data_IF_357204584178
#
_entry.id   IF_357204584178
#
_cell.length_a   1.000
_cell.length_b   1.000
_cell.length_c   1.000
_cell.angle_alpha   90.00
_cell.angle_beta   90.00
_cell.angle_gamma   90.00
#
_symmetry.space_group_name_H-M   'P 1'
#
loop_
_entity.id
_entity.type
_entity.pdbx_description
1 polymer ?
#
# COMPACT_ATOMS: atom_id res chain seq x y z
N UNK A 1 13.41 -5.21 -15.38
CA UNK A 1 11.97 -4.46 -15.02
C UNK A 1 12.31 -3.39 -14.33
N UNK A 2 12.19 -1.89 -14.80
CA UNK A 2 12.62 -0.70 -13.97
C UNK A 2 11.26 -1.14 -12.82
N UNK A 3 11.26 -0.80 -11.53
CA UNK A 3 9.88 -0.41 -10.79
C UNK A 3 9.68 0.98 -11.43
N UNK A 4 8.82 1.50 -12.26
CA UNK A 4 8.09 2.10 -12.69
C UNK A 4 7.81 3.29 -11.67
N UNK A 5 8.42 3.91 -10.56
CA UNK A 5 7.88 5.18 -9.82
C UNK A 5 6.97 5.66 -10.01
N UNK A 6 6.90 5.89 -11.29
CA UNK A 6 5.15 6.12 -12.21
C UNK A 6 4.12 5.43 -11.67
N UNK A 7 3.53 4.28 -10.75
CA UNK A 7 2.59 3.40 -10.28
C UNK A 7 1.93 4.27 -8.68
N UNK A 8 3.39 5.24 -8.12
CA UNK A 8 3.08 5.98 -7.15
C UNK A 8 2.25 7.03 -7.09
N UNK A 9 1.38 7.63 -7.13
CA UNK A 9 0.72 8.69 -7.95
C UNK A 9 1.01 9.62 -6.34
N UNK A 10 1.10 9.61 -5.07
CA UNK A 10 0.54 10.17 -3.93
C UNK A 10 0.82 9.86 -2.90
N UNK A 11 1.03 10.52 -2.05
CA UNK A 11 1.30 10.75 -0.61
C UNK A 11 0.82 9.30 0.15
N UNK A 12 -0.24 9.15 0.01
CA UNK A 12 -0.69 8.01 0.81
C UNK A 12 -0.91 6.86 0.37
N UNK A 13 -0.14 6.51 -1.09
CA UNK A 13 0.06 5.19 -2.13
C UNK A 13 1.51 5.24 -1.05
N UNK A 14 2.37 6.28 -0.45
CA UNK A 14 3.49 5.89 -0.41
C UNK A 14 3.50 5.54 1.66
N UNK A 15 2.49 5.75 2.30
CA UNK A 15 2.07 5.64 3.33
C UNK A 15 1.51 4.19 3.41
N UNK A 16 0.23 4.25 3.00
CA UNK A 16 0.07 2.73 2.54
C UNK A 16 1.04 1.57 2.41
N UNK A 17 2.20 1.80 1.35
CA UNK A 17 3.04 0.65 1.13
C UNK A 17 3.99 0.81 2.87
N UNK A 18 4.29 1.40 3.24
CA UNK A 18 5.21 1.41 4.26
C UNK A 18 4.29 0.92 5.44
N UNK A 19 2.90 1.68 5.77
CA UNK A 19 2.17 0.50 6.53
C UNK A 19 2.44 -0.90 6.58
N UNK A 20 2.13 -1.39 4.98
CA UNK A 20 2.32 -2.95 4.70
C UNK A 20 3.39 -3.68 5.04
N UNK A 21 4.36 -2.75 4.96
CA UNK A 21 5.75 -3.01 5.08
C UNK A 21 5.73 -3.49 6.97
N UNK A 22 5.45 -2.54 7.28
CA UNK A 22 5.10 -2.91 8.94
C UNK A 22 4.50 -3.81 9.62
N UNK A 23 4.12 -4.52 8.01
CA UNK A 23 3.05 -6.11 9.02
C UNK A 23 1.37 -5.19 9.23
N UNK A 24 0.70 -4.13 8.82
CA UNK A 24 -0.65 -3.47 8.77
C UNK A 24 -1.32 -4.14 7.81
N UNK A 25 -1.41 -5.82 7.95
CA UNK A 25 -1.95 -6.26 6.92
C UNK A 25 -3.14 -5.94 6.13
N UNK A 26 -4.30 -5.49 7.61
CA UNK A 26 -5.54 -5.12 6.91
C UNK A 26 -6.06 -4.16 6.34
N UNK A 27 -6.93 -3.89 6.08
CA UNK A 27 -7.56 -2.77 5.61
C UNK A 27 -8.15 -1.59 6.38
N UNK A 28 -8.56 -2.62 7.86
CA UNK A 28 -9.15 -1.97 8.93
C UNK A 28 -7.75 -1.38 9.99
N UNK A 29 -6.72 -2.58 10.03
CA UNK A 29 -5.48 -1.74 10.76
C UNK A 29 -4.49 -0.58 10.00
N UNK A 30 -4.35 -0.46 8.02
CA UNK A 30 -4.28 0.49 7.61
C UNK A 30 -4.78 1.75 8.34
N UNK A 31 -6.46 2.21 8.39
CA UNK A 31 -6.85 2.85 8.34
C UNK A 31 -6.89 3.13 9.80
N UNK A 32 -6.40 2.44 10.84
CA UNK A 32 -6.07 2.79 12.17
C UNK A 32 -4.55 3.32 12.51
N UNK A 33 -4.06 2.69 11.47
CA UNK A 33 -2.80 3.31 11.86
C UNK A 33 -2.02 4.50 11.17
N UNK A 34 -2.86 4.79 9.69
CA UNK A 34 -2.83 5.78 8.86
C UNK A 34 -4.85 6.66 9.13
N UNK A 35 -4.81 7.21 10.62
CA UNK A 35 -6.39 7.60 10.72
C UNK A 35 -6.53 8.64 9.62
N UNK A 36 -5.73 9.52 9.30
CA UNK A 36 -5.57 11.03 8.37
C UNK A 36 -6.27 10.58 7.12
N UNK A 37 -5.84 9.49 6.59
CA UNK A 37 -6.33 9.22 5.09
C UNK A 37 -8.11 8.55 5.63
N UNK A 38 -9.32 9.62 4.67
CA UNK A 38 -10.11 8.51 4.31
C UNK A 38 -10.90 7.89 4.13
N UNK A 39 -11.33 7.11 4.37
CA UNK A 39 -12.37 5.68 4.09
C UNK A 39 -12.30 5.51 2.72
N UNK A 40 -12.42 6.41 2.35
CA UNK A 40 -12.95 5.96 1.19
C UNK A 40 -11.60 6.51 0.08
N UNK A 41 -10.98 7.39 0.09
CA UNK A 41 -10.11 7.45 -0.26
C UNK A 41 -8.50 6.39 -0.18
N UNK A 42 -8.40 5.61 1.24
CA UNK A 42 -7.80 4.43 1.63
C UNK A 42 -8.32 3.37 0.43
N UNK A 43 -9.68 2.70 0.13
CA UNK A 43 -10.00 2.04 -0.69
C UNK A 43 -10.08 2.55 -2.04
N UNK A 44 -9.88 3.43 -2.44
CA UNK A 44 -9.36 3.80 -4.05
C UNK A 44 -8.34 3.56 -4.02
N UNK A 45 -7.32 3.67 -2.90
CA UNK A 45 -6.13 3.90 -3.14
C UNK A 45 -5.39 2.20 -2.96
N UNK A 46 -6.25 1.48 -2.25
CA UNK A 46 -5.98 0.39 -2.27
C UNK A 46 -6.13 -0.42 -3.41
N UNK A 47 -7.28 -0.37 -3.95
CA UNK A 47 -7.50 -0.95 -5.72
C UNK A 47 -6.36 -0.34 -6.07
N UNK A 48 -6.06 0.87 -6.68
CA UNK A 48 -5.20 1.53 -7.53
C UNK A 48 -3.60 0.94 -7.56
N UNK A 49 -3.27 0.66 -6.16
CA UNK A 49 -1.94 0.34 -5.70
C UNK A 49 -2.43 -1.58 -6.24
N UNK A 50 -3.17 -1.96 -6.26
CA UNK A 50 -3.55 -3.68 -6.83
C UNK A 50 -3.35 -3.89 -7.84
N UNK A 51 -4.43 -3.09 -8.93
CA UNK A 51 -4.22 -2.57 -10.07
C UNK A 51 -3.10 -3.02 -10.79
N UNK A 52 -1.99 -1.81 -9.82
CA UNK A 52 -0.75 -1.60 -10.41
C UNK A 52 0.49 -3.18 -9.61
N UNK A 53 -0.26 -3.55 -9.15
CA UNK A 53 0.50 -4.48 -9.02
C UNK A 53 1.40 -4.65 -7.70
N UNK A 54 1.67 -3.70 -7.11
CA UNK A 54 2.51 -3.35 -5.70
C UNK A 54 1.84 -3.64 -4.53
N UNK A 55 0.51 -4.62 -4.50
CA UNK A 55 0.20 -5.27 -3.56
C UNK A 55 -0.93 -6.44 -4.16
N UNK A 56 -1.02 -7.16 -3.35
CA UNK A 56 -1.66 -8.54 -3.40
C UNK A 56 -2.60 -9.30 -1.98
N UNK A 57 -3.95 -9.59 -2.57
CA UNK A 57 -4.25 -10.18 -1.22
C UNK A 57 -3.49 -11.38 -0.98
N UNK A 58 -3.23 -11.78 0.35
CA UNK A 58 -2.18 -12.70 0.98
C UNK A 58 -3.33 -14.23 0.54
N UNK A 59 -2.82 -15.43 0.20
CA UNK A 59 -3.45 -16.51 -0.33
C UNK A 59 -4.55 -17.17 0.85
N UNK A 60 -4.33 -16.55 2.22
CA UNK A 60 -5.08 -17.18 3.12
C UNK A 60 -6.63 -17.24 2.45
N UNK A 61 -7.56 -17.90 2.14
CA UNK A 61 -8.58 -17.62 2.20
C UNK A 61 -9.42 -17.25 3.20
N UNK A 62 -10.65 -16.02 2.87
CA UNK A 62 -11.41 -15.21 3.71
C UNK A 62 -12.10 -16.06 4.63
N UNK A 63 -12.11 -16.42 6.00
CA UNK A 63 -12.46 -16.95 6.53
C UNK A 63 -14.33 -17.31 6.68
N UNK A 64 -15.24 -18.10 6.06
CA UNK A 64 -16.38 -17.94 6.90
C UNK A 64 -16.08 -17.18 8.00
N UNK A 65 -17.19 -16.29 8.17
CA UNK A 65 -17.74 -15.68 9.26
C UNK A 65 -19.20 -15.50 8.97
N UNK A 66 -20.29 -15.91 10.03
CA UNK A 66 -21.09 -15.98 10.09
C UNK A 66 -21.81 -14.57 9.38
N UNK A 67 -22.15 -14.02 8.14
CA UNK A 67 -23.07 -13.16 7.59
C UNK A 67 -21.82 -12.22 7.03
N UNK A 68 -20.66 -12.14 6.65
CA UNK A 68 -20.09 -11.57 5.52
C UNK A 68 -18.19 -12.01 5.24
N UNK A 69 -18.18 -11.77 3.90
CA UNK A 69 -16.84 -12.30 3.95
C UNK A 69 -15.42 -10.99 4.69
N UNK A 70 -14.46 -11.38 5.50
CA UNK A 70 -13.46 -10.85 5.73
C UNK A 70 -12.34 -9.82 4.94
N UNK A 71 -12.40 -8.86 4.48
CA UNK A 71 -11.62 -8.57 3.79
C UNK A 71 -10.38 -8.97 3.71
N UNK A 72 -9.81 -9.57 2.80
CA UNK A 72 -8.05 -10.51 2.82
C UNK A 72 -7.66 -9.55 2.97
N UNK A 73 -6.56 -10.25 4.16
CA UNK A 73 -4.82 -9.19 3.99
C UNK A 73 -4.15 -9.42 3.19
N UNK A 74 -3.76 -8.11 3.14
CA UNK A 74 -2.91 -7.44 1.99
C UNK A 74 -1.62 -7.99 2.19
N UNK A 75 -0.26 -8.08 1.61
CA UNK A 75 0.73 -7.82 1.13
C UNK A 75 1.81 -7.23 0.09
N UNK A 76 2.90 -6.43 0.29
CA UNK A 76 3.27 -6.21 -1.25
C UNK A 76 3.61 -7.52 -1.36
N UNK A 77 4.01 -7.03 -2.89
CA UNK A 77 4.68 -8.14 -3.82
C UNK A 77 6.10 -7.48 -4.19
N UNK A 78 6.88 -8.46 -4.81
CA UNK A 78 8.34 -8.08 -5.12
C UNK A 78 9.01 -6.72 -5.60
N UNK A 79 7.05 -6.25 -6.69
CA UNK A 79 7.41 -5.06 -6.84
C UNK A 79 6.76 -3.47 -6.15
N UNK A 80 6.22 -4.22 -5.31
CA UNK A 80 5.68 -2.97 -4.39
C UNK A 80 7.27 -2.75 -3.11
N UNK A 81 7.67 -4.01 -2.97
CA UNK A 81 8.86 -3.79 -1.88
C UNK A 81 10.10 -3.01 -2.88
N UNK A 82 10.44 -3.32 -3.89
CA UNK A 82 11.35 -2.64 -4.92
C UNK A 82 11.11 -0.91 -4.74
N UNK A 83 9.89 -0.65 -5.64
CA UNK A 83 9.39 0.97 -5.30
C UNK A 83 9.27 1.32 -3.80
N UNK A 84 9.27 0.50 -2.56
CA UNK A 84 9.13 1.43 -1.31
C UNK A 84 10.45 1.50 -0.97
N UNK A 85 11.79 0.34 -1.68
CA UNK A 85 12.94 0.67 -1.67
C UNK A 85 13.91 1.72 -2.26
N UNK A 86 13.25 2.13 -3.24
CA UNK A 86 13.52 2.87 -4.12
C UNK A 86 12.95 4.64 -3.58
N UNK A 87 11.80 4.75 -3.24
CA UNK A 87 11.24 5.50 -2.53
C UNK A 87 11.77 6.31 -1.06
N UNK A 88 12.62 4.59 -0.59
CA UNK A 88 13.20 4.96 0.57
C UNK A 88 15.10 5.94 0.35
N UNK A 89 15.25 5.35 -0.71
CA UNK A 89 16.59 5.72 -1.25
C UNK A 89 16.17 7.42 -1.67
N UNK A 90 15.47 7.67 -2.60
CA UNK A 90 15.44 9.13 -2.44
C UNK A 90 15.14 10.33 -1.54
N UNK A 91 14.35 9.63 -0.58
CA UNK A 91 14.28 10.43 0.89
C UNK A 91 15.50 10.44 1.67
N UNK A 92 16.92 9.25 1.38
CA UNK A 92 17.08 9.65 1.84
C UNK A 92 18.46 10.34 1.01
N UNK A 93 18.19 10.79 -0.32
CA UNK A 93 19.03 11.68 -0.86
C UNK A 93 18.69 12.93 -0.73
N UNK A 94 17.19 13.11 0.43
CA UNK A 94 16.68 14.46 0.76
C UNK A 94 15.61 14.82 -0.31
N UNK A 95 15.06 13.89 -0.78
CA UNK A 95 14.03 14.25 -1.85
C UNK A 95 12.77 14.11 -0.88
N UNK A 96 11.56 15.38 -0.60
CA UNK A 96 10.58 14.64 0.01
C UNK A 96 9.77 13.57 -0.17
N UNK A 97 8.50 13.48 0.12
CA UNK A 97 7.76 12.76 -0.09
C UNK A 97 6.62 12.72 -1.39
N UNK A 98 6.23 14.75 -1.35
CA UNK A 98 5.48 15.14 -2.24
C UNK A 98 6.38 15.55 -3.80
N UNK A 99 7.53 15.49 -3.70
CA UNK A 99 8.51 15.58 -4.84
C UNK A 99 8.61 14.73 -5.34
N UNK A 100 8.55 13.22 -4.72
CA UNK A 100 9.27 12.23 -5.24
C UNK A 100 7.53 11.29 -6.28
N UNK A 101 6.54 11.66 -5.95
CA UNK A 101 5.50 11.84 -6.54
C UNK A 101 4.81 13.02 -7.30
N UNK A 102 5.20 14.09 -7.64
CA UNK A 102 4.81 15.18 -8.53
C UNK A 102 5.35 14.55 -10.11
#
# INVERSE_FOLDING_TARGET
MPCDTVAVRSRWDIAILRALKEGQNRPAMLQRHCPQIPRRTLYRRLKHLQQARLIEPTAQPPAPLHGGAVPAALRLTEEGERCLQVVQRLEAAGLSVDQIVQ
#
